data_IF_052463138141
#
_entry.id   IF_052463138141
#
_cell.length_a   1.000
_cell.length_b   1.000
_cell.length_c   1.000
_cell.angle_alpha   90.00
_cell.angle_beta   90.00
_cell.angle_gamma   90.00
#
_symmetry.space_group_name_H-M   'P 1'
#
loop_
_entity.id
_entity.type
_entity.pdbx_description
1 polymer ?
#
# COMPACT_ATOMS: atom_id res chain seq x y z
N UNK A 1 2.72 -18.33 22.18
CA UNK A 1 3.46 -17.00 21.56
C UNK A 1 3.59 -16.61 19.64
N UNK A 2 4.02 -18.05 19.53
CA UNK A 2 4.44 -18.41 18.07
C UNK A 2 3.44 -18.90 17.16
N UNK A 3 2.76 -19.58 17.91
CA UNK A 3 1.16 -19.64 17.18
C UNK A 3 0.66 -18.71 16.64
N UNK A 4 0.42 -17.54 18.01
CA UNK A 4 -0.13 -16.40 17.89
C UNK A 4 0.69 -15.23 16.43
N UNK A 5 1.83 -15.12 16.48
CA UNK A 5 2.32 -14.66 15.82
C UNK A 5 2.17 -14.97 14.16
N UNK A 6 2.01 -16.90 14.12
CA UNK A 6 2.08 -16.86 12.68
C UNK A 6 0.82 -16.82 12.22
N UNK A 7 -0.34 -16.65 12.98
CA UNK A 7 -1.36 -16.23 12.50
C UNK A 7 -1.56 -14.65 11.69
N UNK A 8 -0.83 -14.06 12.46
CA UNK A 8 -0.95 -12.61 11.92
C UNK A 8 -0.21 -12.31 10.87
N UNK A 9 0.96 -13.07 10.33
CA UNK A 9 2.15 -13.37 9.77
C UNK A 9 1.56 -12.89 8.05
N UNK A 10 2.16 -11.82 7.67
CA UNK A 10 1.59 -11.58 6.03
C UNK A 10 2.56 -12.26 5.22
N UNK A 11 3.60 -12.70 5.91
CA UNK A 11 4.52 -13.26 4.85
C UNK A 11 4.86 -14.09 3.46
N UNK A 12 4.64 -13.39 2.15
CA UNK A 12 4.46 -13.73 1.25
C UNK A 12 3.31 -13.10 0.61
N UNK A 13 2.93 -12.08 1.12
CA UNK A 13 1.74 -11.75 0.85
C UNK A 13 1.92 -10.39 -0.22
N UNK A 14 0.77 -9.80 -0.95
CA UNK A 14 1.52 -8.44 -1.77
C UNK A 14 0.26 -7.68 -1.56
N UNK A 15 1.06 -6.42 -1.04
CA UNK A 15 -0.21 -5.50 -0.69
C UNK A 15 -0.18 -4.03 -1.44
N UNK A 16 -0.90 -3.60 -1.62
CA UNK A 16 -1.05 -2.19 -2.42
C UNK A 16 -1.79 -1.28 -1.53
N UNK A 17 -1.24 -0.23 -1.35
CA UNK A 17 -1.85 0.69 -0.60
C UNK A 17 -2.19 2.48 -1.22
N UNK A 18 -3.34 2.67 -1.51
CA UNK A 18 -3.78 3.86 -2.46
C UNK A 18 -3.53 5.16 -1.13
N UNK A 19 -3.50 5.67 -1.40
CA UNK A 19 -3.17 7.01 -0.31
C UNK A 19 -2.38 7.06 0.28
N UNK A 20 -0.80 6.14 0.30
CA UNK A 20 0.49 5.39 1.06
C UNK A 20 1.21 6.42 1.60
N UNK A 21 1.33 7.58 0.74
CA UNK A 21 2.58 8.42 1.00
C UNK A 21 2.28 8.89 2.66
N UNK A 22 1.68 9.45 3.19
CA UNK A 22 1.31 9.83 4.44
C UNK A 22 0.09 9.57 5.35
N UNK A 23 -0.17 10.13 6.46
CA UNK A 23 -1.01 9.68 7.70
C UNK A 23 -1.29 8.06 7.51
N UNK A 24 -2.78 8.20 8.10
CA UNK A 24 -3.00 6.72 8.35
C UNK A 24 -2.73 5.87 7.32
N UNK A 25 -3.38 5.98 6.06
CA UNK A 25 -2.59 4.74 5.07
C UNK A 25 -1.49 4.70 4.78
N UNK A 26 -0.56 5.25 5.67
CA UNK A 26 1.46 5.20 5.49
C UNK A 26 1.32 4.66 6.99
N UNK A 27 0.63 4.36 8.14
CA UNK A 27 0.68 3.97 8.93
C UNK A 27 -0.16 2.10 8.83
N UNK A 28 -1.16 2.52 7.86
CA UNK A 28 -1.30 0.90 7.83
C UNK A 28 -0.17 0.17 6.79
N UNK A 29 -0.27 0.67 5.90
CA UNK A 29 1.14 0.19 5.13
C UNK A 29 2.23 -0.25 6.07
N UNK A 30 2.68 0.61 6.98
CA UNK A 30 3.61 -0.32 7.66
C UNK A 30 3.28 -1.07 8.45
N UNK A 31 2.23 -0.91 9.12
CA UNK A 31 1.75 -2.38 9.71
C UNK A 31 1.64 -3.94 8.68
N UNK A 32 1.34 -3.42 7.77
CA UNK A 32 1.43 -4.57 6.94
C UNK A 32 2.73 -5.17 6.61
N UNK A 33 3.69 -4.28 6.14
CA UNK A 33 4.84 -4.30 6.10
C UNK A 33 5.67 -5.06 7.02
N UNK A 34 5.37 -4.83 8.96
CA UNK A 34 5.97 -5.26 9.81
C UNK A 34 5.34 -6.30 10.00
N UNK A 35 4.32 -6.46 9.57
CA UNK A 35 3.65 -8.32 9.13
C UNK A 35 4.63 -9.07 8.06
N UNK A 36 5.01 -8.60 7.37
CA UNK A 36 5.61 -9.60 6.33
C UNK A 36 5.54 -9.13 5.10
N UNK A 37 4.07 -8.12 4.41
CA UNK A 37 3.99 -8.28 3.14
C UNK A 37 4.77 -6.99 2.60
N UNK A 38 4.79 -7.67 1.20
CA UNK A 38 5.68 -6.74 0.48
C UNK A 38 4.52 -5.86 -0.14
N UNK A 39 5.05 -4.62 0.42
CA UNK A 39 3.83 -3.32 -0.31
C UNK A 39 4.02 -2.15 -1.20
N UNK A 40 3.03 -2.00 -2.03
CA UNK A 40 3.41 -1.24 -3.02
C UNK A 40 2.61 0.67 -2.07
N UNK A 41 3.35 1.37 -2.49
CA UNK A 41 2.64 2.50 -2.01
C UNK A 41 2.12 3.62 -3.07
N UNK A 42 1.01 3.51 -3.27
CA UNK A 42 0.71 4.11 -4.45
C UNK A 42 -0.43 5.32 -4.10
N UNK A 43 0.59 6.63 -4.55
CA UNK A 43 -0.10 8.05 -4.27
C UNK A 43 0.31 9.00 -5.30
N UNK A 44 -0.99 9.89 -5.11
CA UNK A 44 -0.64 11.54 -6.30
C UNK A 44 0.82 12.14 -6.09
N UNK A 45 1.21 12.40 -4.69
CA UNK A 45 2.08 12.61 -3.81
C UNK A 45 3.51 12.77 -4.32
N UNK A 46 4.11 13.69 -4.67
CA UNK A 46 5.59 13.07 -5.03
C UNK A 46 6.40 12.11 -3.89
N UNK A 47 6.21 12.82 -2.76
CA UNK A 47 6.90 11.93 -1.50
C UNK A 47 6.56 10.73 -1.42
N UNK A 48 6.02 10.21 -2.25
CA UNK A 48 5.71 8.71 -2.15
C UNK A 48 6.68 7.83 -2.00
N UNK A 49 7.93 8.24 -2.59
CA UNK A 49 8.89 7.29 -3.03
C UNK A 49 9.94 7.43 -1.33
N UNK A 50 10.12 8.95 -1.08
CA UNK A 50 10.43 8.91 -0.12
C UNK A 50 9.73 8.37 1.62
N UNK A 51 8.71 8.10 1.05
CA UNK A 51 7.92 7.19 1.91
C UNK A 51 8.00 6.02 1.93
N UNK A 52 8.40 5.27 0.62
CA UNK A 52 8.79 3.89 0.55
C UNK A 52 10.14 4.05 1.11
N UNK A 53 11.22 4.89 0.72
CA UNK A 53 12.42 4.35 1.16
C UNK A 53 12.92 4.28 2.76
N UNK A 54 12.09 5.44 3.53
CA UNK A 54 12.37 5.36 4.84
C UNK A 54 11.09 3.73 5.68
N UNK A 55 10.29 3.77 4.60
CA UNK A 55 9.78 2.11 5.76
C UNK A 55 10.48 1.23 4.95
N UNK A 56 11.40 1.08 3.88
CA UNK A 56 12.35 -0.60 3.16
C UNK A 56 13.13 -0.36 4.40
N UNK A 57 13.86 0.56 5.49
CA UNK A 57 15.13 0.68 6.32
C UNK A 57 14.82 -0.94 6.71
N UNK A 58 13.99 -1.16 7.37
CA UNK A 58 13.57 -2.59 7.94
C UNK A 58 13.75 -3.47 7.38
N UNK A 59 14.35 -3.61 5.97
CA UNK A 59 14.30 -4.69 4.90
C UNK A 59 13.43 -5.60 4.01
N UNK A 60 12.44 -5.56 4.35
CA UNK A 60 11.38 -5.40 3.58
C UNK A 60 10.85 -4.63 2.48
N UNK A 61 10.36 -5.70 1.16
CA UNK A 61 10.24 -4.91 0.52
C UNK A 61 9.15 -3.85 0.37
N UNK A 62 9.45 -2.36 -0.11
CA UNK A 62 8.75 -1.74 -0.14
C UNK A 62 8.87 -0.78 -1.43
N UNK A 63 7.36 -0.98 -2.27
CA UNK A 63 8.01 0.09 -3.86
C UNK A 63 6.83 1.24 -3.55
N UNK A 64 7.29 1.94 -4.56
CA UNK A 64 6.38 3.75 -4.61
C UNK A 64 6.11 3.22 -6.41
N UNK A 65 4.53 3.88 -6.51
CA UNK A 65 4.07 4.41 -7.82
C UNK A 65 3.29 5.44 -7.15
N UNK A 66 3.57 6.10 -8.36
CA UNK A 66 3.14 7.60 -8.18
C UNK A 66 2.03 7.51 -9.27
N UNK A 67 0.96 8.14 -8.89
CA UNK A 67 -0.31 8.20 -9.86
C UNK A 67 -1.74 8.60 -9.40
N UNK A 68 -2.51 8.71 -10.08
CA UNK A 68 -3.43 10.00 -10.25
C UNK A 68 -4.90 8.83 -10.50
N UNK A 69 -5.00 8.36 -9.11
CA UNK A 69 -6.38 7.72 -9.73
C UNK A 69 -7.94 7.90 -9.62
N UNK A 70 -7.88 9.52 -9.77
CA UNK A 70 -8.93 10.15 -10.50
C UNK A 70 -8.59 10.36 -11.97
N UNK A 71 -7.83 10.16 -12.30
CA UNK A 71 -7.80 10.24 -13.71
C UNK A 71 -7.54 8.51 -14.71
N UNK A 72 -8.94 8.37 -15.21
CA UNK A 72 -9.51 6.86 -15.46
C UNK A 72 -8.92 6.44 -16.60
N UNK A 73 -8.24 7.38 -17.62
CA UNK A 73 -7.71 6.51 -18.90
C UNK A 73 -5.84 6.14 -18.68
N UNK A 74 -5.25 6.90 -17.24
CA UNK A 74 -4.11 6.37 -16.97
C UNK A 74 -4.65 5.19 -15.67
N UNK A 75 -5.52 5.15 -15.09
CA UNK A 75 -5.71 4.17 -14.07
C UNK A 75 -5.37 2.24 -14.58
N UNK A 76 -5.41 1.98 -15.14
CA UNK A 76 -5.15 0.85 -15.45
C UNK A 76 -3.76 0.55 -15.55
N UNK A 77 -2.68 1.76 -16.60
CA UNK A 77 -1.47 1.86 -16.52
C UNK A 77 -0.82 1.98 -15.24
N UNK A 78 -1.88 2.69 -13.91
CA UNK A 78 -0.94 2.71 -12.63
C UNK A 78 -1.26 1.26 -12.03
N UNK A 79 -2.01 0.80 -12.45
CA UNK A 79 -2.59 -0.39 -11.18
C UNK A 79 -1.27 -1.89 -12.33
N UNK A 80 -1.24 -1.54 -13.03
CA UNK A 80 0.11 -2.54 -13.81
C UNK A 80 1.12 -2.10 -13.75
N UNK A 81 1.57 -1.03 -13.21
CA UNK A 81 2.76 -0.50 -12.57
C UNK A 81 3.13 -1.10 -11.10
N UNK A 82 1.98 -0.99 -10.31
CA UNK A 82 1.46 -2.03 -9.45
C UNK A 82 2.21 -3.27 -9.19
N UNK A 83 1.03 -3.71 -10.00
CA UNK A 83 1.41 -5.40 -10.21
C UNK A 83 2.89 -5.68 -10.26
N UNK A 84 3.35 -5.14 -11.70
CA UNK A 84 4.73 -5.51 -11.79
C UNK A 84 5.69 -5.07 -10.49
N UNK A 85 5.63 -4.42 -10.01
CA UNK A 85 6.80 -4.40 -8.84
C UNK A 85 6.28 -5.11 -7.96
N UNK A 86 5.29 -5.92 -7.85
CA UNK A 86 4.73 -7.38 -6.97
C UNK A 86 4.94 -8.58 -7.41
N UNK A 87 4.86 -8.58 -9.17
CA UNK A 87 5.68 -10.09 -9.52
C UNK A 87 4.40 -9.91 -10.43
N UNK A 88 3.27 -9.53 -10.45
CA UNK A 88 1.97 -10.05 -11.07
C UNK A 88 0.69 -10.54 -10.18
N UNK A 89 1.14 -9.94 -8.75
CA UNK A 89 0.29 -10.97 -7.71
C UNK A 89 -0.55 -10.16 -6.58
N UNK A 90 -1.59 -9.26 -6.43
CA UNK A 90 -1.77 -8.63 -5.42
C UNK A 90 -2.73 -9.63 -4.52
N UNK A 91 -2.44 -9.61 -3.28
CA UNK A 91 -3.55 -10.16 -1.83
C UNK A 91 -4.68 -9.21 -1.40
N UNK A 92 -3.52 -7.92 -1.07
CA UNK A 92 -4.11 -7.20 -0.19
C UNK A 92 -4.34 -5.98 -1.00
N UNK A 93 -5.89 -4.92 -1.11
CA UNK A 93 -5.61 -4.18 -1.16
C UNK A 93 -6.96 -3.03 -0.64
N UNK A 94 -5.81 -1.95 0.19
CA UNK A 94 -6.21 -1.15 0.74
C UNK A 94 -6.35 0.29 0.38
N UNK A 95 -7.70 0.85 -0.11
CA UNK A 95 -8.02 2.10 -0.61
C UNK A 95 -7.70 3.21 0.26
N UNK A 96 -6.88 3.83 0.54
CA UNK A 96 -6.99 4.74 1.27
C UNK A 96 -6.96 5.79 0.90
N UNK A 97 -7.46 5.70 -0.53
CA UNK A 97 -8.00 7.27 -1.13
C UNK A 97 -9.42 7.58 -1.05
N UNK A 98 -10.02 6.13 -1.14
CA UNK A 98 -11.57 6.34 -0.50
C UNK A 98 -11.86 6.54 0.81
N UNK A 99 -11.47 6.17 1.51
CA UNK A 99 -11.38 6.12 3.44
C UNK A 99 -11.37 7.91 3.41
N UNK A 100 -10.09 8.75 3.24
CA UNK A 100 -10.59 10.11 2.98
C UNK A 100 -11.79 10.71 2.81
N UNK A 101 -12.42 10.34 2.14
CA UNK A 101 -13.68 11.09 1.50
C UNK A 101 -14.65 9.96 2.10
N UNK A 102 -14.38 9.25 3.09
CA UNK A 102 -15.91 8.22 3.18
C UNK A 102 -15.74 8.65 5.14
N UNK A 103 -14.38 9.13 5.73
CA UNK A 103 -14.98 9.50 7.40
C UNK A 103 -16.01 10.21 7.51
N UNK A 104 -16.83 11.12 6.79
CA UNK A 104 -18.31 11.76 6.46
C UNK A 104 -19.08 10.92 6.50
N UNK A 105 -18.86 9.89 6.03
CA UNK A 105 -20.02 8.71 4.89
C UNK A 105 -20.30 7.61 5.79
N UNK A 106 -19.84 7.52 6.90
CA UNK A 106 -19.37 6.21 7.86
C UNK A 106 -21.10 5.33 7.88
N UNK A 107 -21.77 6.26 7.27
CA UNK A 107 -23.75 5.95 7.32
C UNK A 107 -23.67 5.22 6.41
N UNK A 108 -22.25 5.09 5.23
CA UNK A 108 -23.24 4.01 4.17
C UNK A 108 -23.53 2.54 4.31
#
# INVERSE_FOLDING_TARGET
MDKFIEKFSLEGKKAIVTGGAKGLCNGMAQALHDAGAEVVLLDILDIVEDSAKEMAKEGAMVHAVKGDLSDTDSLESVYNQCLEKLGGRVDILLNGAGIQYRAPAVDF
#
